data_IF_466046946406
#
_entry.id   IF_466046946406
#
_cell.length_a   1.000
_cell.length_b   1.000
_cell.length_c   1.000
_cell.angle_alpha   90.00
_cell.angle_beta   90.00
_cell.angle_gamma   90.00
#
_symmetry.space_group_name_H-M   'P 1'
#
loop_
_entity.id
_entity.type
_entity.pdbx_description
1 polymer ?
#
# COMPACT_ATOMS: atom_id res chain seq x y z
N UNK A 1 8.80 22.03 -11.77
CA UNK A 1 8.50 20.72 -12.48
C UNK A 1 9.53 19.90 -11.60
N UNK A 2 9.20 18.41 -11.98
CA UNK A 2 10.17 17.24 -11.45
C UNK A 2 11.54 17.14 -11.90
N UNK A 3 12.05 17.54 -13.03
CA UNK A 3 13.40 17.56 -13.52
C UNK A 3 12.88 16.53 -14.44
N UNK A 4 13.77 16.47 -15.97
CA UNK A 4 13.71 15.86 -16.79
C UNK A 4 14.13 14.15 -16.32
N UNK A 5 14.13 14.17 -15.44
CA UNK A 5 15.17 12.48 -15.80
C UNK A 5 13.93 11.49 -14.97
N UNK A 6 12.60 11.45 -14.89
CA UNK A 6 11.76 10.94 -13.94
C UNK A 6 10.89 9.93 -15.35
N UNK A 7 10.62 9.03 -14.83
CA UNK A 7 9.93 7.82 -15.71
C UNK A 7 8.50 7.81 -14.74
N UNK A 8 7.64 8.40 -15.89
CA UNK A 8 6.04 8.13 -14.97
C UNK A 8 5.46 6.87 -15.51
N UNK A 9 4.70 6.24 -14.71
CA UNK A 9 3.88 4.86 -14.94
C UNK A 9 2.84 5.25 -13.92
N UNK A 10 1.40 5.26 -14.96
CA UNK A 10 0.20 5.14 -14.29
C UNK A 10 -0.51 3.36 -14.16
N UNK A 11 -0.97 3.10 -13.15
CA UNK A 11 -1.48 1.84 -12.69
C UNK A 11 -3.20 1.45 -12.87
N UNK A 12 -3.18 0.75 -14.01
CA UNK A 12 -4.72 0.59 -14.31
C UNK A 12 -4.84 -1.03 -13.18
N UNK A 13 -6.24 -1.45 -13.20
CA UNK A 13 -6.52 -2.39 -12.45
C UNK A 13 -5.86 -3.84 -12.61
N UNK A 14 -5.45 -3.78 -14.05
CA UNK A 14 -4.49 -4.99 -14.80
C UNK A 14 -3.32 -5.09 -14.23
N UNK A 15 -2.50 -3.45 -14.15
CA UNK A 15 -1.28 -3.31 -14.04
C UNK A 15 -1.02 -4.14 -12.43
N UNK A 16 -2.26 -3.51 -11.70
CA UNK A 16 -1.96 -4.03 -10.18
C UNK A 16 -2.09 -5.70 -10.28
N UNK A 17 -2.95 -5.98 -10.91
CA UNK A 17 -3.48 -8.01 -10.73
C UNK A 17 -1.68 -8.60 -11.28
N UNK A 18 -1.01 -7.59 -11.67
CA UNK A 18 0.11 -8.38 -12.93
C UNK A 18 1.09 -8.48 -11.66
N UNK A 19 1.47 -7.60 -10.44
CA UNK A 19 2.15 -6.92 -9.16
C UNK A 19 1.81 -8.19 -8.37
N UNK A 20 0.59 -8.08 -8.39
CA UNK A 20 0.10 -9.29 -7.10
C UNK A 20 -0.07 -10.79 -7.50
N UNK A 21 -0.32 -11.05 -9.04
CA UNK A 21 0.01 -12.42 -9.32
C UNK A 21 1.25 -13.20 -9.40
N UNK A 22 2.43 -12.01 -8.90
CA UNK A 22 4.18 -12.53 -8.81
C UNK A 22 4.10 -13.58 -7.39
N UNK A 23 5.15 -14.42 -7.62
CA UNK A 23 5.82 -15.18 -6.24
C UNK A 23 6.09 -14.09 -5.44
N UNK A 24 5.66 -14.38 -3.92
CA UNK A 24 6.22 -13.40 -3.00
C UNK A 24 6.61 -13.98 -1.90
N UNK A 25 7.84 -14.71 -1.78
CA UNK A 25 8.02 -15.30 -0.72
C UNK A 25 8.15 -14.99 0.78
N UNK A 26 8.38 -13.60 0.69
CA UNK A 26 8.18 -12.71 1.87
C UNK A 26 7.00 -12.45 2.25
N UNK A 27 5.63 -12.81 1.64
CA UNK A 27 4.80 -12.59 1.94
C UNK A 27 3.91 -13.64 1.64
N UNK A 28 3.74 -14.85 2.21
CA UNK A 28 2.75 -16.14 1.64
C UNK A 28 1.71 -15.74 1.68
N UNK A 29 1.37 -15.05 2.49
CA UNK A 29 -0.22 -15.25 2.72
C UNK A 29 -0.96 -13.77 1.88
N UNK A 30 0.02 -12.89 1.31
CA UNK A 30 -0.84 -12.14 0.37
C UNK A 30 -1.56 -12.31 -1.25
N UNK A 31 -1.73 -13.58 -1.33
CA UNK A 31 -2.55 -14.13 -2.54
C UNK A 31 -3.83 -14.54 -1.17
N UNK A 32 -3.47 -15.43 -0.53
CA UNK A 32 -4.90 -15.47 0.22
C UNK A 32 -5.65 -14.30 0.62
N UNK A 33 -4.89 -13.51 1.36
CA UNK A 33 -5.72 -12.22 1.91
C UNK A 33 -6.47 -11.49 0.57
N UNK A 34 -5.82 -10.94 -0.61
CA UNK A 34 -6.63 -10.52 -1.58
C UNK A 34 -7.72 -11.76 -1.93
N UNK A 35 -8.13 -13.36 -1.71
CA UNK A 35 -8.44 -13.95 -2.38
C UNK A 35 -10.10 -13.30 -1.39
N UNK A 36 -9.66 -12.84 -0.01
CA UNK A 36 -11.18 -12.73 1.01
C UNK A 36 -11.31 -11.26 1.02
N UNK A 37 -10.28 -10.40 0.19
CA UNK A 37 -11.35 -8.65 0.03
C UNK A 37 -12.15 -8.81 -0.67
N UNK A 38 -13.31 -8.36 -0.65
CA UNK A 38 -14.50 -7.99 -2.11
C UNK A 38 -13.65 -7.50 -3.08
N UNK A 39 -14.27 -7.64 -4.21
CA UNK A 39 -13.48 -7.45 -5.29
C UNK A 39 -13.77 -5.70 -5.35
N UNK A 40 -14.99 -5.08 -4.59
CA UNK A 40 -15.07 -3.93 -4.51
C UNK A 40 -14.33 -2.90 -3.77
N UNK A 41 -13.53 -3.32 -2.79
CA UNK A 41 -12.35 -2.98 -2.00
C UNK A 41 -11.38 -1.91 -2.69
N UNK A 42 -11.62 -1.34 -3.81
CA UNK A 42 -10.37 -0.84 -4.68
C UNK A 42 -9.74 0.42 -3.98
N UNK A 43 -9.78 0.29 -2.65
CA UNK A 43 -9.03 1.63 -1.84
C UNK A 43 -8.02 0.43 -1.10
N UNK A 44 -8.83 -0.29 -0.73
CA UNK A 44 -7.62 -1.31 0.07
C UNK A 44 -6.68 -1.75 -0.83
N UNK A 45 -7.15 -2.35 -1.76
CA UNK A 45 -6.01 -3.05 -2.72
C UNK A 45 -4.80 -2.48 -3.05
N UNK A 46 -5.62 -1.13 -3.66
CA UNK A 46 -4.55 -0.11 -3.97
C UNK A 46 -3.41 0.37 -2.41
N UNK A 47 -3.98 0.52 -1.31
CA UNK A 47 -3.54 0.42 -0.03
C UNK A 47 -1.93 -0.69 -0.50
N UNK A 48 -2.57 -1.77 -0.59
CA UNK A 48 -1.44 -2.85 -0.59
C UNK A 48 -0.56 -2.87 -1.29
N UNK A 49 -1.12 -2.85 -2.56
CA UNK A 49 0.18 -2.67 -3.75
C UNK A 49 1.11 -1.53 -3.99
N UNK A 50 0.45 -0.40 -3.22
CA UNK A 50 1.86 0.90 -3.51
C UNK A 50 2.27 0.53 -2.64
N UNK A 51 2.45 -0.36 -1.14
CA UNK A 51 3.66 -0.97 -0.79
C UNK A 51 4.40 -2.16 -1.08
N UNK A 52 3.63 -2.62 -2.00
CA UNK A 52 4.31 -4.16 -2.61
C UNK A 52 5.51 -2.80 -3.56
N UNK A 53 4.62 -2.39 -4.20
CA UNK A 53 5.34 -1.78 -5.75
C UNK A 53 6.55 -0.85 -5.61
N UNK A 54 6.69 -0.61 -3.90
CA UNK A 54 7.98 0.17 -3.30
C UNK A 54 8.76 -1.05 -2.84
N UNK A 55 8.46 -1.72 -2.35
CA UNK A 55 9.06 -3.12 -1.89
C UNK A 55 9.57 -3.32 -3.16
N UNK A 56 9.28 -3.71 -4.03
CA UNK A 56 10.00 -4.30 -4.99
C UNK A 56 10.78 -3.42 -6.25
N UNK A 57 10.36 -2.42 -6.68
CA UNK A 57 10.96 -1.77 -7.51
C UNK A 57 11.56 -0.25 -6.86
N UNK A 58 10.84 -0.20 -6.12
CA UNK A 58 11.10 1.37 -5.03
C UNK A 58 11.01 2.12 -5.89
N UNK A 59 11.48 3.55 -5.81
CA UNK A 59 11.22 4.32 -6.77
C UNK A 59 10.06 5.76 -5.89
N UNK A 60 9.35 6.47 -6.38
CA UNK A 60 7.98 7.03 -5.64
C UNK A 60 6.61 7.16 -6.24
N UNK A 61 6.12 6.98 -5.30
CA UNK A 61 4.45 6.67 -5.26
C UNK A 61 3.89 7.94 -5.26
N UNK A 62 2.99 8.28 -5.69
CA UNK A 62 1.93 9.94 -5.60
C UNK A 62 0.47 9.00 -6.14
N UNK A 63 -0.14 9.77 -5.44
CA UNK A 63 -1.48 9.55 -5.47
C UNK A 63 -2.13 10.17 -6.80
N UNK A 64 -2.98 10.13 -7.97
CA UNK A 64 -3.11 10.79 -9.21
C UNK A 64 -3.65 12.12 -9.40
N UNK A 65 -4.27 12.37 -7.62
CA UNK A 65 -4.69 14.07 -7.79
C UNK A 65 -3.90 14.82 -7.00
N UNK A 66 -2.43 14.51 -6.55
CA UNK A 66 -1.00 15.06 -5.89
C UNK A 66 -0.77 16.13 -6.46
N UNK A 67 -0.09 16.99 -6.05
CA UNK A 67 0.64 18.24 -6.56
C UNK A 67 1.67 18.23 -6.23
N UNK A 68 3.15 18.77 -6.80
CA UNK A 68 4.00 19.43 -5.71
C UNK A 68 4.04 20.86 -5.36
N UNK A 69 3.88 21.36 -4.73
CA UNK A 69 3.80 22.80 -4.47
C UNK A 69 5.08 23.03 -3.86
N UNK A 70 6.23 22.85 -2.46
CA UNK A 70 7.46 23.28 -2.02
C UNK A 70 8.18 21.80 -3.00
N UNK A 71 7.89 20.64 -2.81
CA UNK A 71 8.71 19.52 -3.57
C UNK A 71 8.90 20.11 -4.97
N UNK A 72 10.07 19.61 -5.26
CA UNK A 72 10.74 19.91 -6.71
C UNK A 72 12.27 18.85 -6.75
N UNK A 73 12.85 18.47 -7.78
CA UNK A 73 13.85 17.74 -8.67
C UNK A 73 14.71 17.68 -7.21
N UNK A 74 15.24 18.53 -6.14
CA UNK A 74 16.37 18.40 -5.26
C UNK A 74 15.34 18.35 -4.13
N UNK A 75 14.43 17.80 -3.45
CA UNK A 75 13.53 17.29 -2.17
C UNK A 75 14.37 16.25 -2.09
N UNK A 76 14.13 15.08 -2.86
CA UNK A 76 14.92 13.92 -2.39
C UNK A 76 16.13 13.74 -2.95
N UNK A 77 17.25 13.07 -2.58
CA UNK A 77 18.51 12.80 -2.44
C UNK A 77 19.08 12.20 -3.32
N UNK A 78 19.94 11.60 -3.60
CA UNK A 78 20.50 10.36 -4.12
C UNK A 78 21.10 9.53 -3.04
N UNK A 79 21.25 10.07 -1.52
CA UNK A 79 21.55 9.25 -0.63
C UNK A 79 20.25 9.09 0.38
N UNK A 80 19.17 9.55 -0.20
CA UNK A 80 17.96 9.16 0.80
C UNK A 80 16.96 7.32 0.53
N UNK A 81 17.20 6.78 1.32
CA UNK A 81 16.91 5.59 1.39
C UNK A 81 15.44 5.58 1.77
N UNK A 82 14.22 6.27 2.02
CA UNK A 82 13.17 6.43 1.85
C UNK A 82 12.81 8.17 2.00
N UNK A 83 11.84 8.48 1.89
CA UNK A 83 11.57 9.99 1.82
C UNK A 83 9.55 9.81 1.85
N UNK A 84 9.34 10.58 3.11
CA UNK A 84 7.77 10.91 3.20
C UNK A 84 7.53 12.62 3.83
N UNK A 85 6.10 12.97 3.97
CA UNK A 85 5.91 14.11 3.70
C UNK A 85 5.25 13.52 5.19
N UNK A 86 5.00 14.70 6.08
CA UNK A 86 4.18 15.04 7.16
C UNK A 86 3.19 15.47 7.01
N UNK A 87 1.93 14.31 7.18
CA UNK A 87 0.29 14.39 6.77
C UNK A 87 -0.29 14.81 8.23
N UNK A 88 -1.61 14.74 8.07
CA UNK A 88 -2.46 15.25 9.31
C UNK A 88 -1.80 14.10 10.09
N UNK A 89 -2.62 14.20 10.99
CA UNK A 89 -2.50 13.46 12.85
C UNK A 89 -0.80 13.14 12.65
N UNK A 90 0.12 14.18 12.71
CA UNK A 90 1.61 13.77 12.43
C UNK A 90 1.81 12.47 11.73
N UNK A 91 1.48 11.59 10.91
CA UNK A 91 1.79 10.28 10.29
C UNK A 91 2.88 10.64 8.85
N UNK A 92 3.19 9.56 8.82
CA UNK A 92 4.25 9.91 7.47
C UNK A 92 3.06 9.65 6.56
N UNK A 93 2.97 10.23 5.35
CA UNK A 93 2.25 10.25 4.35
C UNK A 93 2.10 9.39 3.24
N UNK A 94 0.75 8.65 3.20
CA UNK A 94 0.37 7.64 2.42
C UNK A 94 0.58 7.98 0.40
N UNK A 95 -0.27 9.24 0.85
CA UNK A 95 -0.49 9.43 -0.65
C UNK A 95 0.60 9.99 -1.56
N UNK A 96 1.63 10.12 -0.64
CA UNK A 96 3.21 10.76 -1.61
C UNK A 96 4.34 9.75 -1.06
N UNK A 97 5.09 8.87 -1.43
CA UNK A 97 6.20 8.10 -0.62
C UNK A 97 7.07 7.77 -1.76
N UNK A 98 8.55 7.52 -1.31
CA UNK A 98 9.10 7.22 -1.85
C UNK A 98 10.02 6.74 -0.59
N UNK A 99 11.04 5.20 -1.84
CA UNK A 99 11.91 4.48 -1.02
C UNK A 99 12.71 3.82 -2.01
N UNK A 100 13.73 3.02 -1.45
CA UNK A 100 14.79 2.84 -2.24
C UNK A 100 13.98 0.91 -2.43
N UNK A 101 14.25 0.09 -3.61
CA UNK A 101 13.80 -1.37 -3.10
C UNK A 101 14.23 -2.08 -2.28
N UNK A 102 13.31 -2.66 -1.37
CA UNK A 102 13.60 -3.57 -0.37
C UNK A 102 14.02 -2.76 0.97
N UNK A 103 13.01 -1.56 1.65
CA UNK A 103 13.22 -1.08 2.04
C UNK A 103 12.71 -1.63 3.57
N UNK A 104 13.14 -1.44 4.61
CA UNK A 104 12.17 -2.20 5.35
C UNK A 104 10.99 -1.89 5.90
N UNK A 105 10.74 -0.53 6.17
CA UNK A 105 9.55 -0.59 6.53
C UNK A 105 8.91 -0.67 5.47
N UNK A 106 8.89 -0.87 4.40
CA UNK A 106 7.58 -1.49 3.40
C UNK A 106 7.34 -3.13 3.52
N UNK A 107 8.09 -3.34 3.96
CA UNK A 107 8.06 -4.69 4.69
C UNK A 107 7.24 -4.87 5.77
N UNK A 108 7.61 -4.34 6.75
CA UNK A 108 6.85 -4.12 8.06
C UNK A 108 4.92 -3.42 7.64
N UNK A 109 5.30 -2.82 7.06
CA UNK A 109 3.89 -2.09 6.87
C UNK A 109 2.61 -3.37 5.78
N UNK A 110 3.84 -4.08 4.65
CA UNK A 110 3.23 -5.01 4.16
C UNK A 110 2.56 -5.99 5.39
N UNK A 111 3.35 -6.50 5.96
CA UNK A 111 3.10 -7.57 7.15
C UNK A 111 1.92 -6.92 8.20
N UNK A 112 2.25 -5.46 9.00
CA UNK A 112 1.21 -4.98 8.96
C UNK A 112 -0.22 -5.09 8.72
N UNK A 113 -0.04 -4.62 7.51
CA UNK A 113 -1.25 -4.64 7.07
C UNK A 113 -2.14 -6.03 6.24
N UNK A 114 -1.42 -6.90 5.81
CA UNK A 114 -1.58 -8.36 5.96
C UNK A 114 -2.51 -8.73 6.90
N UNK A 115 -1.69 -9.00 8.53
CA UNK A 115 -2.26 -9.24 9.68
C UNK A 115 -3.52 -8.50 10.25
N UNK A 116 -3.71 -6.77 9.85
CA UNK A 116 -4.70 -6.15 9.99
C UNK A 116 -5.93 -6.89 9.35
N UNK A 117 -5.81 -7.32 8.12
CA UNK A 117 -7.11 -7.99 7.00
C UNK A 117 -7.15 -9.10 7.29
N UNK A 118 -6.25 -9.87 7.97
CA UNK A 118 -6.56 -11.63 8.71
C UNK A 118 -7.43 -11.29 10.05
N UNK A 119 -7.00 -10.34 10.64
CA UNK A 119 -7.66 -9.96 12.06
C UNK A 119 -9.16 -9.07 11.74
N UNK A 120 -9.77 -8.73 10.77
CA UNK A 120 -10.74 -8.26 10.92
C UNK A 120 -12.44 -8.90 11.07
N UNK A 121 -12.69 -8.71 12.07
CA UNK A 121 -14.25 -9.67 12.35
C UNK A 121 -14.63 -9.44 11.21
N UNK A 122 -15.06 -8.59 9.87
CA UNK A 122 -16.09 -8.34 9.08
C UNK A 122 -15.44 -7.21 7.97
N UNK A 123 -15.18 -8.63 6.67
CA UNK A 123 -14.26 -8.30 5.70
C UNK A 123 -15.58 -6.74 4.79
N UNK A 124 -16.39 -6.74 4.92
CA UNK A 124 -17.35 -5.86 4.40
C UNK A 124 -17.35 -5.18 5.23
N UNK A 125 -17.23 -4.30 5.98
CA UNK A 125 -16.66 -3.20 6.82
C UNK A 125 -15.12 -2.38 7.00
N UNK A 126 -14.31 -2.79 6.19
CA UNK A 126 -12.99 -2.43 6.10
C UNK A 126 -13.25 -0.55 6.52
N UNK A 127 -12.35 -0.26 7.16
CA UNK A 127 -12.04 0.62 7.57
C UNK A 127 -10.39 0.99 6.95
N UNK A 128 -10.65 1.13 5.70
CA UNK A 128 -9.53 1.40 5.07
C UNK A 128 -8.30 2.52 5.47
N UNK A 129 -8.41 3.75 5.91
CA UNK A 129 -7.32 4.44 6.54
C UNK A 129 -6.69 3.83 8.27
N UNK A 130 -7.18 2.75 8.91
CA UNK A 130 -6.76 2.06 9.69
C UNK A 130 -6.12 1.04 9.61
N UNK A 131 -6.90 0.05 8.64
CA UNK A 131 -6.36 -1.47 8.34
C UNK A 131 -5.34 -1.30 7.01
N UNK A 132 -5.44 -0.69 6.36
CA UNK A 132 -4.33 -0.66 5.16
C UNK A 132 -3.98 0.62 4.87
N UNK A 133 -4.36 1.77 5.29
CA UNK A 133 -4.11 3.15 5.12
C UNK A 133 -2.87 3.82 6.37
N UNK A 134 -2.99 4.70 6.08
CA UNK A 134 -1.68 5.81 6.93
C UNK A 134 -1.72 5.34 8.06
N UNK A 135 -2.35 4.48 8.96
CA UNK A 135 -2.47 4.21 10.28
C UNK A 135 -1.64 3.06 10.36
N UNK A 136 -1.41 2.26 9.22
CA UNK A 136 -0.90 0.75 8.98
C UNK A 136 0.48 1.02 8.67
N UNK A 137 0.63 2.07 7.36
CA UNK A 137 1.99 2.35 7.70
C UNK A 137 2.47 3.29 8.78
N UNK A 138 2.13 3.73 9.82
CA UNK A 138 2.22 4.05 11.19
C UNK A 138 2.85 2.97 11.84
N UNK A 139 2.34 1.74 11.86
CA UNK A 139 2.15 0.56 12.37
C UNK A 139 4.03 0.33 12.04
N UNK A 140 3.85 0.37 10.66
CA UNK A 140 4.97 -0.34 10.28
C UNK A 140 5.86 0.43 10.41
N UNK A 141 6.04 1.99 10.67
CA UNK A 141 6.76 2.82 11.19
C UNK A 141 7.73 2.43 12.81
N UNK A 142 5.95 2.20 12.96
CA UNK A 142 6.33 1.75 14.68
C UNK A 142 7.68 0.18 15.45
N UNK A 143 6.71 -0.41 13.96
CA UNK A 143 7.88 -1.65 14.15
C UNK A 143 9.62 -1.18 13.55
N UNK A 144 9.80 -0.48 12.63
CA UNK A 144 11.28 -0.19 12.02
C UNK A 144 11.73 0.71 13.20
N UNK A 145 11.14 1.56 13.89
CA UNK A 145 12.06 2.05 13.97
C UNK A 145 11.95 1.27 16.21
N UNK A 146 11.76 0.19 16.26
CA UNK A 146 11.41 -0.38 17.28
C UNK A 146 12.69 -1.55 17.46
N UNK A 147 13.06 -1.88 16.25
CA UNK A 147 14.22 -2.44 16.11
C UNK A 147 15.57 -2.10 16.62
N UNK A 148 15.84 -0.63 16.26
CA UNK A 148 16.53 0.37 17.31
C UNK A 148 16.32 0.72 18.54
N UNK A 149 15.55 0.40 19.23
CA UNK A 149 15.20 0.88 20.58
C UNK A 149 14.20 2.01 20.65
N UNK A 150 13.87 2.61 19.20
CA UNK A 150 12.83 3.93 19.78
C UNK A 150 11.45 3.46 20.00
N UNK A 151 10.87 4.27 20.72
CA UNK A 151 9.38 3.71 20.56
C UNK A 151 8.70 5.33 20.38
N UNK A 152 7.94 5.17 18.74
CA UNK A 152 7.49 5.70 18.66
C UNK A 152 5.89 5.73 18.95
N UNK A 153 5.04 7.40 19.42
CA UNK A 153 4.07 6.87 20.15
C UNK A 153 2.42 6.62 19.29
N UNK A 154 1.68 5.77 19.87
CA UNK A 154 0.13 5.85 19.12
C UNK A 154 -0.27 6.78 18.88
N UNK A 155 -1.17 6.68 18.01
CA UNK A 155 -2.19 7.93 17.53
C UNK A 155 -2.85 8.28 18.41
N UNK A 156 -2.96 8.95 19.46
CA UNK A 156 -3.48 9.70 20.12
C UNK A 156 -4.17 11.06 20.18
N UNK A 157 -5.15 11.73 20.70
CA UNK A 157 -4.91 12.79 20.49
C UNK A 157 -3.72 13.79 21.35
N UNK A 158 -3.16 15.01 20.46
CA UNK A 158 -1.61 15.25 21.21
C UNK A 158 -0.14 14.89 20.76
N UNK A 159 -0.54 13.15 20.49
CA UNK A 159 0.63 12.55 20.02
C UNK A 159 1.30 13.35 18.57
N UNK A 160 2.42 12.97 18.67
CA UNK A 160 3.14 13.74 17.12
C UNK A 160 4.15 12.60 17.03
N UNK A 161 3.69 11.25 16.37
CA UNK A 161 4.74 10.49 15.51
C UNK A 161 5.42 10.46 15.07
N UNK A 162 5.49 11.14 14.22
CA UNK A 162 6.09 11.80 12.53
C UNK A 162 6.75 13.08 12.91
N UNK A 163 8.23 13.37 13.28
CA UNK A 163 8.08 14.92 12.80
C UNK A 163 9.27 14.66 12.08
N UNK A 164 9.84 16.04 10.81
CA UNK A 164 10.81 16.20 10.43
C UNK A 164 11.82 15.96 10.60
N UNK A 165 12.93 15.60 10.10
CA UNK A 165 14.47 14.67 10.55
C UNK A 165 14.72 13.27 9.35
N UNK A 166 16.22 12.70 10.21
CA UNK A 166 16.16 11.90 9.53
C UNK A 166 15.93 10.93 10.72
N UNK A 167 15.62 9.78 10.42
CA UNK A 167 15.24 8.68 11.11
C UNK A 167 15.98 7.59 10.59
N UNK A 168 17.12 6.55 11.64
CA UNK A 168 17.79 5.58 11.47
C UNK A 168 16.91 4.35 11.79
N UNK A 169 16.46 3.46 11.26
CA UNK A 169 15.73 2.37 12.04
C UNK A 169 16.60 1.26 12.02
N UNK A 170 15.68 -0.07 11.27
CA UNK A 170 16.11 -1.23 10.96
C UNK A 170 17.10 -1.55 10.11
N UNK A 171 17.97 -2.63 10.10
CA UNK A 171 19.28 -2.46 9.59
C UNK A 171 20.34 -1.67 9.54
N UNK A 172 19.64 -0.29 9.99
CA UNK A 172 20.84 1.22 9.35
C UNK A 172 20.05 1.81 8.20
N UNK A 173 18.86 1.27 7.82
CA UNK A 173 18.21 1.84 6.84
C UNK A 173 17.35 3.31 7.39
N UNK A 174 17.81 4.41 6.42
CA UNK A 174 17.23 5.61 6.91
C UNK A 174 15.97 6.27 6.17
N UNK A 175 15.26 7.26 6.85
CA UNK A 175 13.99 7.96 6.77
C UNK A 175 14.21 9.06 6.70
N UNK A 176 13.88 9.83 5.51
CA UNK A 176 14.36 11.22 5.63
C UNK A 176 12.44 11.75 6.06
N UNK A 177 11.98 12.31 6.54
CA UNK A 177 10.81 13.21 6.53
C UNK A 177 10.88 14.56 6.79
N UNK A 178 9.64 15.49 5.78
CA UNK A 178 9.73 16.37 5.90
C UNK A 178 8.11 17.20 6.31
N UNK A 179 8.15 18.89 6.33
CA UNK A 179 6.99 19.24 6.76
C UNK A 179 6.52 18.81 7.97
N UNK A 180 5.39 19.46 8.41
CA UNK A 180 4.74 19.47 9.97
C UNK A 180 3.00 19.04 9.32
N UNK A 181 2.41 18.21 10.29
CA UNK A 181 1.21 17.67 10.14
C UNK A 181 0.16 19.11 10.45
N UNK A 182 0.54 20.04 10.88
CA UNK A 182 -0.59 21.42 11.04
C UNK A 182 -0.25 21.72 9.61
N UNK A 183 0.39 21.48 8.68
CA UNK A 183 0.45 22.53 7.33
C UNK A 183 0.95 21.02 6.17
N UNK A 184 -0.04 20.18 6.54
CA UNK A 184 0.01 18.60 5.19
C UNK A 184 0.28 19.02 3.79
N UNK A 185 0.08 20.18 3.59
CA UNK A 185 0.10 20.50 2.21
C UNK A 185 1.56 21.19 1.51
N UNK A 186 2.04 21.65 2.78
CA UNK A 186 3.41 22.62 2.55
C UNK A 186 4.22 21.72 1.15
N UNK A 187 4.62 20.90 1.38
CA UNK A 187 5.07 20.01 0.15
C UNK A 187 4.64 19.65 -0.57
N UNK A 188 3.94 18.78 -0.64
CA UNK A 188 2.68 18.02 -1.83
C UNK A 188 1.42 18.31 -0.97
N UNK A 189 0.71 19.10 -2.10
CA UNK A 189 -0.83 19.34 -2.07
C UNK A 189 -1.55 17.66 -2.29
N UNK A 190 -2.31 17.36 -1.56
CA UNK A 190 -3.29 16.09 -1.41
C UNK A 190 -4.76 16.57 -2.00
N UNK A 191 -5.10 16.02 -2.53
CA UNK A 191 -6.70 16.11 -3.05
C UNK A 191 -7.21 17.41 -3.75
N UNK A 192 -6.06 17.34 -4.98
CA UNK A 192 -5.74 19.00 -5.69
C UNK A 192 -7.48 19.12 -6.62
N UNK A 193 -7.63 17.87 -6.93
CA UNK A 193 -8.58 18.01 -7.97
C UNK A 193 -10.14 17.95 -6.69
N UNK A 194 -10.90 18.85 -6.83
CA UNK A 194 -12.24 18.80 -5.78
C UNK A 194 -13.03 17.81 -5.78
N UNK A 195 -13.45 17.07 -5.13
CA UNK A 195 -14.18 15.79 -5.26
C UNK A 195 -15.66 15.85 -6.40
N UNK A 196 -16.17 16.97 -6.25
CA UNK A 196 -17.38 16.61 -7.58
C UNK A 196 -16.68 16.85 -8.83
N UNK A 197 -15.76 17.22 -9.13
CA UNK A 197 -14.99 17.52 -10.34
C UNK A 197 -14.54 16.16 -10.77
N UNK A 198 -13.30 15.44 -9.70
CA UNK A 198 -12.83 14.18 -9.37
C UNK A 198 -14.03 13.03 -9.65
N UNK A 199 -15.20 12.76 -9.14
CA UNK A 199 -15.73 11.48 -9.69
C UNK A 199 -16.86 11.90 -11.36
N UNK A 200 -16.58 13.01 -11.57
CA UNK A 200 -16.73 13.03 -12.95
C UNK A 200 -15.38 12.84 -14.13
N UNK A 201 -14.17 13.09 -13.52
CA UNK A 201 -13.36 12.71 -14.12
C UNK A 201 -12.84 11.27 -14.30
N UNK A 202 -12.83 10.59 -13.10
CA UNK A 202 -12.76 8.99 -13.06
C UNK A 202 -13.91 8.05 -13.43
N UNK A 203 -15.08 8.94 -14.17
CA UNK A 203 -16.21 8.45 -15.20
C UNK A 203 -15.93 8.34 -15.97
N UNK A 204 -14.92 9.50 -16.44
CA UNK A 204 -14.21 9.88 -17.73
C UNK A 204 -13.38 8.49 -18.53
N UNK A 205 -12.58 8.67 -17.16
CA UNK A 205 -11.31 7.91 -17.18
C UNK A 205 -11.76 6.04 -17.51
N UNK A 206 -13.00 6.00 -17.18
CA UNK A 206 -13.86 4.31 -17.46
C UNK A 206 -13.18 3.77 -15.80
N UNK A 207 -12.72 4.37 -14.73
CA UNK A 207 -12.56 4.03 -13.35
C UNK A 207 -13.54 3.30 -12.42
N UNK A 208 -13.31 2.26 -12.30
CA UNK A 208 -14.74 1.96 -11.32
C UNK A 208 -14.80 1.71 -10.13
N UNK A 209 -13.54 2.00 -9.63
CA UNK A 209 -13.12 1.07 -7.96
C UNK A 209 -13.23 2.94 -6.95
N UNK A 210 -13.86 3.95 -7.02
CA UNK A 210 -13.22 4.78 -6.62
C UNK A 210 -14.16 5.76 -5.45
N UNK A 211 -15.45 5.34 -5.22
CA UNK A 211 -16.11 5.08 -4.09
C UNK A 211 -16.30 4.20 -2.84
N UNK A 212 -16.45 4.58 -1.64
CA UNK A 212 -16.22 3.79 -0.80
C UNK A 212 -17.82 2.69 -0.73
N UNK A 213 -18.12 1.80 -2.09
CA UNK A 213 -18.19 0.80 -2.15
C UNK A 213 -18.04 -0.71 -2.17
N UNK A 214 -18.47 -0.95 -0.74
CA UNK A 214 -17.95 -1.83 0.35
C UNK A 214 -18.90 -1.58 1.53
N UNK A 215 -19.73 -0.98 2.08
CA UNK A 215 -20.27 -0.84 3.31
C UNK A 215 -21.32 -2.02 3.40
N UNK A 216 -21.61 -2.98 2.92
CA UNK A 216 -22.60 -4.21 3.09
C UNK A 216 -21.80 -4.85 3.69
N UNK A 217 -22.65 -5.20 5.20
CA UNK A 217 -21.96 -6.01 6.35
C UNK A 217 -22.01 -7.47 5.81
N UNK A 218 -21.18 -7.87 5.62
CA UNK A 218 -20.96 -9.12 5.28
C UNK A 218 -21.07 -10.41 6.32
N UNK A 219 -20.70 -9.89 7.48
CA UNK A 219 -20.56 -10.47 8.89
C UNK A 219 -19.71 -11.72 8.79
N UNK A 220 -18.81 -11.56 7.76
CA UNK A 220 -18.04 -12.78 7.49
C UNK A 220 -16.43 -12.08 7.38
N UNK A 221 -15.51 -13.29 8.37
CA UNK A 221 -14.30 -12.91 8.63
C UNK A 221 -13.30 -13.53 7.06
N UNK A 222 -12.50 -12.57 7.11
CA UNK A 222 -10.98 -12.99 6.15
C UNK A 222 -11.00 -14.63 6.22
N UNK A 223 -10.58 -15.30 7.43
CA UNK A 223 -10.64 -16.66 7.57
C UNK A 223 -11.76 -17.68 7.24
N UNK A 224 -13.10 -17.22 7.28
CA UNK A 224 -14.23 -17.97 6.99
C UNK A 224 -14.63 -17.99 5.60
N UNK A 225 -14.15 -16.62 5.12
CA UNK A 225 -14.24 -16.68 3.01
C UNK A 225 -13.06 -17.61 2.54
N UNK A 226 -12.05 -17.50 3.40
CA UNK A 226 -11.16 -18.41 3.15
C UNK A 226 -11.58 -19.99 3.21
N UNK A 227 -12.18 -20.25 4.72
CA UNK A 227 -12.73 -21.79 4.90
C UNK A 227 -13.99 -21.97 3.79
N UNK A 228 -14.75 -20.97 3.22
CA UNK A 228 -15.60 -21.49 2.48
C UNK A 228 -15.42 -21.86 1.13
N UNK A 229 -14.79 -21.06 0.61
CA UNK A 229 -13.31 -20.73 -0.87
C UNK A 229 -12.68 -22.21 -1.08
N UNK A 230 -12.22 -22.59 -0.34
CA UNK A 230 -11.54 -24.07 -0.53
C UNK A 230 -11.82 -25.07 -0.75
N UNK A 231 -13.45 -25.30 -1.33
CA UNK A 231 -14.05 -26.38 -1.99
C UNK A 231 -13.78 -26.15 -3.54
N UNK A 232 -13.70 -24.72 -3.94
CA UNK A 232 -13.41 -24.44 -4.95
C UNK A 232 -12.08 -24.69 -5.55
N UNK A 233 -11.07 -24.13 -4.78
CA UNK A 233 -9.91 -24.56 -4.87
C UNK A 233 -8.82 -25.90 -5.25
N UNK A 234 -9.87 -26.76 -4.24
CA UNK A 234 -9.97 -28.49 -4.63
C UNK A 234 -10.07 -28.99 -6.16
N UNK A 235 -11.49 -28.17 -6.34
CA UNK A 235 -12.02 -28.35 -7.59
C UNK A 235 -10.71 -28.16 -8.87
N UNK A 236 -10.23 -26.77 -9.11
CA UNK A 236 -9.50 -26.18 -9.66
C UNK A 236 -8.11 -26.81 -9.91
N UNK A 237 -7.33 -27.51 -8.70
CA UNK A 237 -6.15 -28.40 -8.38
C UNK A 237 -6.33 -29.62 -9.26
N UNK A 238 -7.64 -30.31 -9.29
CA UNK A 238 -7.56 -31.43 -9.85
C UNK A 238 -7.85 -31.37 -11.21
N UNK A 239 -7.84 -30.06 -11.32
CA UNK A 239 -8.17 -29.50 -13.05
C UNK A 239 -6.11 -29.69 -13.56
N UNK A 240 -5.48 -29.43 -13.10
CA UNK A 240 -3.90 -29.25 -13.41
C UNK A 240 -3.37 -29.89 -13.44
N UNK A 241 -3.77 -31.63 -12.51
CA UNK A 241 -2.93 -32.57 -12.61
C UNK A 241 -3.65 -33.77 -13.61
N UNK A 242 -4.40 -33.72 -14.39
CA UNK A 242 -4.62 -34.02 -15.73
C UNK A 242 -4.44 -33.75 -17.11
N UNK A 243 -3.09 -33.02 -17.65
CA UNK A 243 -2.75 -32.92 -18.28
C UNK A 243 -1.73 -34.05 -18.45
N UNK A 244 -1.71 -34.89 -19.88
CA UNK A 244 -1.02 -35.62 -20.28
C UNK A 244 0.15 -35.37 -20.41
N UNK A 245 1.21 -36.12 -20.13
CA UNK A 245 2.42 -37.18 -20.47
C UNK A 245 2.45 -37.41 -21.61
N UNK A 246 3.41 -36.40 -22.72
CA UNK A 246 3.67 -36.62 -24.02
C UNK A 246 4.53 -37.81 -24.01
N UNK A 247 4.19 -39.32 -24.61
CA UNK A 247 4.58 -39.51 -24.76
C UNK A 247 6.23 -40.04 -25.50
N UNK A 248 7.09 -39.65 -25.67
CA UNK A 248 8.49 -39.57 -26.31
C UNK A 248 8.70 -40.64 -26.70
N UNK A 249 8.19 -41.46 -27.82
CA UNK A 249 9.11 -42.97 -28.45
C UNK A 249 8.42 -42.50 -30.27
N UNK A 250 9.49 -42.07 -30.90
CA UNK A 250 9.73 -42.77 -32.07
C UNK A 250 10.34 -41.59 -33.03
N UNK A 251 11.69 -42.37 -33.39
CA UNK A 251 12.54 -41.66 -34.67
C UNK A 251 13.25 -40.20 -34.34
#
# INVERSE_FOLDING_TARGET
ELGGDYSYYFHSDEAMARLFDQDWPEFPHLNQVLNCIPAKAGTVKADLWRYIVLWEYGGIYADIDTKPNKFNHTSIQDSDQAFFVVEQYHLLSQYFMAATPRHPLMFYTIQSTLYNLLSLQDIGQIRAPQVTGPHALNTGFQHFMRDVGTVIPNVVPGAKPAKAGLWVGTDNYTLTVVGIGEKENEYVEREYVRRHHKVKEYDRMGMKHFTSQGKDKLNQRCMRALWDARDYYKQQGFRQRTATTPNTSER
#
